data_IF_728250431300
#
_entry.id   IF_728250431300
#
_cell.length_a   1.000
_cell.length_b   1.000
_cell.length_c   1.000
_cell.angle_alpha   90.00
_cell.angle_beta   90.00
_cell.angle_gamma   90.00
#
_symmetry.space_group_name_H-M   'P 1'
#
loop_
_entity.id
_entity.type
_entity.pdbx_description
1 polymer ?
#
# COMPACT_ATOMS: atom_id res chain seq x y z
N UNK A 1 11.67 3.47 16.88
CA UNK A 1 12.29 4.16 15.52
C UNK A 1 13.90 4.39 15.10
N UNK A 2 14.19 3.82 14.34
CA UNK A 2 15.90 3.76 14.21
C UNK A 2 16.24 4.57 13.53
N UNK A 3 17.85 4.67 13.68
CA UNK A 3 18.72 5.76 13.08
C UNK A 3 18.44 5.84 11.24
N UNK A 4 18.30 6.29 10.63
CA UNK A 4 18.45 6.63 9.51
C UNK A 4 19.67 6.37 8.69
N UNK A 5 19.73 5.36 8.22
CA UNK A 5 21.02 5.19 7.30
C UNK A 5 21.03 6.37 6.17
N UNK A 6 21.94 7.56 6.18
CA UNK A 6 22.26 8.69 5.26
C UNK A 6 22.76 7.70 3.86
N UNK A 7 23.43 6.66 3.91
CA UNK A 7 23.71 5.96 2.64
C UNK A 7 22.72 5.57 1.80
N UNK A 8 21.22 5.34 2.53
CA UNK A 8 20.72 4.27 1.80
C UNK A 8 19.46 5.65 1.28
N UNK A 9 19.25 6.74 2.27
CA UNK A 9 18.43 7.84 2.21
C UNK A 9 18.94 9.12 3.00
N UNK A 10 19.56 9.88 2.17
CA UNK A 10 20.53 10.99 2.36
C UNK A 10 19.71 12.39 2.62
N UNK A 11 20.08 13.39 3.08
CA UNK A 11 19.52 14.22 3.58
C UNK A 11 18.92 14.99 2.41
N UNK A 12 20.30 14.77 1.36
CA UNK A 12 19.69 15.55 -0.22
C UNK A 12 18.46 15.33 -1.23
N UNK A 13 18.38 13.65 -0.84
CA UNK A 13 17.27 13.47 -1.11
C UNK A 13 15.84 13.64 -0.16
N UNK A 14 15.93 13.29 0.80
CA UNK A 14 15.37 14.33 2.34
C UNK A 14 14.36 15.30 1.70
N UNK A 15 15.63 16.59 1.37
CA UNK A 15 15.21 17.63 0.93
C UNK A 15 14.29 17.68 -0.18
N UNK A 16 14.76 16.51 -1.06
CA UNK A 16 14.07 16.85 -2.41
C UNK A 16 12.73 16.31 -2.57
N UNK A 17 12.35 15.39 -1.50
CA UNK A 17 11.24 15.12 -1.73
C UNK A 17 10.54 15.85 -0.61
N UNK A 18 10.79 16.78 0.16
CA UNK A 18 10.25 17.64 1.34
C UNK A 18 9.65 18.50 0.01
N UNK A 19 10.32 19.08 -1.03
CA UNK A 19 9.89 20.06 -2.16
C UNK A 19 8.96 19.47 -2.88
N UNK A 20 9.05 18.58 -2.95
CA UNK A 20 8.40 18.08 -4.39
C UNK A 20 7.10 17.03 -4.11
N UNK A 21 6.84 16.70 -2.91
CA UNK A 21 5.75 15.54 -2.79
C UNK A 21 5.32 16.03 -1.39
N UNK A 22 6.34 15.93 -0.01
CA UNK A 22 5.50 15.58 1.60
C UNK A 22 4.49 16.95 2.04
N UNK A 23 4.89 17.99 1.34
CA UNK A 23 4.50 19.53 1.60
C UNK A 23 2.79 19.49 0.96
N UNK A 24 3.21 18.98 -0.16
CA UNK A 24 1.35 18.87 -0.85
C UNK A 24 0.83 17.53 -0.30
N UNK A 25 1.62 16.72 -0.29
CA UNK A 25 0.76 15.41 -0.03
C UNK A 25 -0.07 15.17 1.78
N UNK A 26 0.75 16.28 2.63
CA UNK A 26 0.29 16.81 3.77
C UNK A 26 -0.51 17.70 3.61
N UNK A 27 -0.88 18.94 3.11
CA UNK A 27 -1.83 19.63 2.38
C UNK A 27 -3.09 18.56 2.31
N UNK A 28 -3.04 17.80 1.11
CA UNK A 28 -3.82 17.24 0.73
C UNK A 28 -4.89 16.09 2.00
N UNK A 29 -3.18 15.78 2.68
CA UNK A 29 -3.81 14.98 4.42
C UNK A 29 -5.02 15.54 4.92
N UNK A 30 -4.40 17.13 5.40
CA UNK A 30 -5.08 17.64 6.30
C UNK A 30 -6.72 18.27 5.91
N UNK A 31 -6.45 18.47 4.41
CA UNK A 31 -7.57 19.11 3.72
C UNK A 31 -8.98 17.92 3.38
N UNK A 32 -8.78 16.85 4.30
CA UNK A 32 -9.77 15.70 4.42
C UNK A 32 -10.82 15.87 6.09
N UNK A 33 -9.98 17.11 6.50
CA UNK A 33 -10.70 17.74 7.62
C UNK A 33 -11.35 16.19 8.43
N UNK A 34 -10.33 15.16 9.35
CA UNK A 34 -10.00 14.04 9.80
C UNK A 34 -9.98 15.01 11.11
N UNK A 35 -11.21 13.98 12.15
CA UNK A 35 -11.37 14.36 13.44
C UNK A 35 -10.05 14.96 14.49
N UNK A 36 -8.85 14.49 14.16
CA UNK A 36 -7.90 14.85 14.65
C UNK A 36 -6.73 15.55 13.83
N UNK A 37 -6.06 16.70 13.73
CA UNK A 37 -5.28 17.45 12.81
C UNK A 37 -3.94 16.70 13.71
N UNK A 38 -2.86 16.36 13.11
CA UNK A 38 -1.73 16.10 13.41
C UNK A 38 -1.31 17.23 12.86
N UNK A 39 0.12 17.52 13.48
CA UNK A 39 1.25 18.36 12.82
C UNK A 39 1.93 17.71 11.90
N UNK A 40 2.94 18.55 10.84
CA UNK A 40 3.35 18.30 9.77
C UNK A 40 4.36 17.16 10.24
N UNK A 41 5.24 17.45 11.39
CA UNK A 41 6.27 16.89 12.05
C UNK A 41 5.71 15.21 12.42
N UNK A 42 4.66 14.96 12.92
CA UNK A 42 4.02 14.31 13.44
C UNK A 42 3.39 13.55 12.19
N UNK A 43 3.18 13.75 11.58
CA UNK A 43 2.63 13.46 9.78
C UNK A 43 3.95 12.83 9.42
N UNK A 44 5.42 13.29 9.38
CA UNK A 44 6.39 13.11 8.85
C UNK A 44 6.92 11.78 9.75
N UNK A 45 6.99 11.76 10.74
CA UNK A 45 7.17 10.65 11.81
C UNK A 45 6.37 9.12 11.68
N UNK A 46 5.19 9.43 11.60
CA UNK A 46 3.68 8.38 11.11
C UNK A 46 4.08 7.74 10.00
N UNK A 47 4.78 8.64 8.75
CA UNK A 47 4.95 7.85 7.38
C UNK A 47 6.46 7.77 7.21
N UNK A 48 7.54 7.28 8.48
CA UNK A 48 8.69 7.18 8.36
C UNK A 48 9.31 7.92 7.45
N UNK A 49 9.02 9.20 7.59
CA UNK A 49 10.17 9.96 6.64
C UNK A 49 9.82 9.52 4.91
N UNK A 50 8.85 8.92 4.37
CA UNK A 50 8.91 8.12 3.51
C UNK A 50 9.61 6.93 3.10
N UNK A 51 9.94 6.57 4.31
CA UNK A 51 11.08 5.28 4.36
C UNK A 51 9.95 4.12 4.34
N UNK A 52 9.97 3.17 3.12
CA UNK A 52 9.70 1.26 3.44
C UNK A 52 10.32 1.05 4.85
N UNK A 53 9.21 0.54 5.60
CA UNK A 53 9.54 -0.43 6.52
C UNK A 53 10.69 -1.55 6.34
N UNK A 54 11.80 -1.94 7.01
CA UNK A 54 12.72 -2.70 6.78
C UNK A 54 13.92 -2.46 5.97
N UNK A 55 13.47 -1.97 4.87
CA UNK A 55 14.49 -1.55 3.75
C UNK A 55 15.44 -0.45 3.93
N UNK A 56 15.17 0.44 4.87
CA UNK A 56 15.53 1.90 5.01
C UNK A 56 15.76 2.64 3.90
N UNK A 57 15.27 2.19 2.45
CA UNK A 57 15.07 2.84 1.43
C UNK A 57 14.03 4.13 0.95
N UNK A 58 13.41 4.90 0.36
CA UNK A 58 12.75 5.56 0.18
C UNK A 58 11.85 5.25 -0.31
N UNK A 59 10.42 5.19 -0.37
CA UNK A 59 9.39 4.66 -1.53
C UNK A 59 9.45 5.69 -2.93
N UNK A 60 10.19 6.84 -2.50
CA UNK A 60 10.30 8.15 -3.66
C UNK A 60 11.16 7.59 -4.51
N UNK A 61 12.06 7.09 -4.31
CA UNK A 61 13.49 6.69 -5.11
C UNK A 61 13.14 6.44 -7.06
N UNK A 62 13.90 7.19 -7.53
CA UNK A 62 13.95 7.18 -8.91
C UNK A 62 14.07 5.78 -9.31
N UNK A 63 13.28 5.65 -10.48
CA UNK A 63 13.80 4.04 -10.85
C UNK A 63 14.32 4.78 -12.31
N UNK A 64 15.47 3.81 -12.75
CA UNK A 64 16.42 4.20 -14.16
C UNK A 64 16.48 3.28 -14.79
N UNK A 65 16.07 3.57 -16.45
CA UNK A 65 15.01 3.09 -17.51
C UNK A 65 16.36 1.47 -17.75
N UNK A 66 17.60 1.62 -17.04
CA UNK A 66 17.96 0.54 -17.08
C UNK A 66 17.99 -0.94 -16.49
N UNK A 67 17.59 -0.68 -15.23
CA UNK A 67 17.32 -1.58 -14.25
C UNK A 67 15.37 -1.93 -14.72
N UNK A 68 14.94 -1.50 -15.24
CA UNK A 68 13.21 -1.60 -15.51
C UNK A 68 13.19 -3.19 -16.14
N UNK A 69 13.62 -3.23 -17.41
CA UNK A 69 13.81 -4.31 -18.35
C UNK A 69 13.80 -6.02 -17.90
N UNK A 70 15.58 -6.08 -17.01
CA UNK A 70 15.30 -7.73 -16.46
C UNK A 70 14.31 -7.81 -15.05
N UNK A 71 14.10 -7.00 -14.64
CA UNK A 71 13.34 -6.51 -13.77
C UNK A 71 11.85 -7.57 -13.67
N UNK A 72 10.86 -7.58 -15.13
CA UNK A 72 9.52 -7.34 -15.38
C UNK A 72 9.85 -9.17 -15.19
N UNK A 73 10.81 -9.78 -15.71
CA UNK A 73 10.85 -11.50 -15.57
C UNK A 73 11.25 -11.57 -13.91
N UNK A 74 11.74 -11.51 -13.28
CA UNK A 74 11.97 -11.65 -11.63
C UNK A 74 10.41 -11.13 -10.70
N UNK A 75 10.05 -10.13 -11.34
CA UNK A 75 8.78 -9.23 -10.57
C UNK A 75 8.00 -10.67 -11.11
N UNK A 76 7.68 -11.09 -12.08
CA UNK A 76 6.29 -12.10 -12.34
C UNK A 76 6.75 -13.24 -12.38
N UNK A 77 8.40 -14.01 -11.74
CA UNK A 77 8.32 -15.64 -11.15
C UNK A 77 8.31 -15.41 -9.56
N UNK A 78 8.96 -14.31 -8.89
CA UNK A 78 8.84 -14.07 -7.48
C UNK A 78 7.74 -13.51 -6.78
N UNK A 79 6.71 -12.99 -7.53
CA UNK A 79 5.70 -13.19 -6.80
C UNK A 79 4.29 -13.96 -6.88
N UNK A 80 4.04 -14.17 -5.25
CA UNK A 80 2.74 -14.96 -5.16
C UNK A 80 1.89 -14.89 -4.49
N UNK A 81 0.27 -15.60 -4.29
CA UNK A 81 -0.92 -14.65 -3.97
C UNK A 81 -0.44 -14.57 -2.24
N UNK A 82 -1.44 -13.73 -1.73
CA UNK A 82 -0.71 -13.25 -0.65
C UNK A 82 0.09 -12.09 -0.50
N UNK A 83 1.16 -11.90 -1.42
CA UNK A 83 1.81 -10.93 -1.58
C UNK A 83 1.56 -9.61 -1.38
N UNK A 84 2.25 -8.75 -0.56
CA UNK A 84 1.86 -7.02 -0.48
C UNK A 84 2.57 -6.41 -1.76
N UNK A 85 2.18 -5.54 -2.13
CA UNK A 85 2.74 -4.80 -3.46
C UNK A 85 2.88 -3.15 -3.27
N UNK A 86 3.85 -2.72 -2.60
CA UNK A 86 4.10 -1.31 -2.27
C UNK A 86 4.63 -0.29 -3.56
N UNK A 87 3.84 0.69 -3.94
CA UNK A 87 5.07 1.52 -5.06
C UNK A 87 4.49 2.84 -4.79
N UNK A 88 5.60 3.73 -5.40
CA UNK A 88 5.60 4.99 -5.26
C UNK A 88 4.25 6.38 -5.47
N UNK A 89 3.03 5.57 -6.07
CA UNK A 89 1.98 6.44 -6.57
C UNK A 89 1.60 7.41 -5.88
N UNK A 90 1.57 8.69 -6.16
CA UNK A 90 0.71 9.61 -5.42
C UNK A 90 -0.38 10.34 -6.34
N UNK A 91 -1.15 11.96 -5.32
CA UNK A 91 -2.18 12.22 -6.11
C UNK A 91 -3.27 11.90 -5.46
N UNK A 92 -3.02 11.33 -3.70
CA UNK A 92 -4.74 10.83 -3.02
C UNK A 92 -4.03 11.45 -1.94
N UNK A 93 -3.24 12.66 -1.26
CA UNK A 93 -2.77 12.98 -0.06
C UNK A 93 -2.98 11.47 1.25
N UNK A 94 -2.03 10.45 0.54
CA UNK A 94 -1.28 9.70 1.13
C UNK A 94 -0.09 9.25 -0.20
N UNK A 95 1.08 8.79 0.90
CA UNK A 95 2.04 8.25 0.54
C UNK A 95 2.02 6.77 0.11
N UNK A 96 2.45 6.63 -1.14
CA UNK A 96 2.47 5.11 -1.83
C UNK A 96 0.62 4.79 -2.58
N UNK A 97 1.44 3.65 -3.26
CA UNK A 97 -0.03 3.12 -3.19
C UNK A 97 0.37 1.58 -2.82
N UNK A 98 -0.91 0.96 -2.41
CA UNK A 98 -0.65 -0.51 -1.98
C UNK A 98 -2.05 -1.54 -2.74
N UNK A 99 -1.37 -2.94 -2.89
CA UNK A 99 -2.34 -3.72 -3.24
C UNK A 99 -1.92 -5.34 -2.60
N UNK A 100 -2.63 -6.74 -2.34
CA UNK A 100 -2.52 -7.43 -2.45
C UNK A 100 -3.02 -8.74 -3.65
N UNK A 101 -1.70 -9.55 -3.88
CA UNK A 101 -2.04 -10.41 -4.55
C UNK A 101 -3.17 -11.35 -4.10
N UNK A 102 -4.30 -11.40 -5.05
CA UNK A 102 -5.57 -12.07 -4.99
C UNK A 102 -5.22 -13.72 -5.21
N UNK A 103 -4.12 -13.99 -6.43
CA UNK A 103 -4.21 -15.12 -6.66
C UNK A 103 -2.54 -14.90 -7.02
N UNK A 104 -1.59 -15.85 -7.86
CA UNK A 104 -0.31 -15.97 -8.29
C UNK A 104 -0.13 -15.03 -9.36
N UNK A 105 -1.72 -14.51 -9.77
CA UNK A 105 -1.15 -14.07 -11.15
C UNK A 105 -1.53 -12.59 -11.36
N UNK A 106 -3.07 -12.21 -10.73
CA UNK A 106 -3.68 -11.48 -10.68
C UNK A 106 -3.63 -10.40 -9.24
N UNK A 107 -3.19 -8.94 -8.89
CA UNK A 107 -3.29 -8.28 -7.79
C UNK A 107 -4.67 -7.93 -7.50
N UNK A 108 -4.97 -7.37 -6.57
CA UNK A 108 -6.56 -7.18 -6.19
C UNK A 108 -6.31 -5.54 -5.12
N UNK A 109 -6.89 -4.64 -6.20
CA UNK A 109 -6.23 -2.90 -5.70
C UNK A 109 -7.71 -1.72 -6.18
N UNK A 110 -7.35 -1.38 -5.23
CA UNK A 110 -7.92 0.29 -5.46
C UNK A 110 -7.15 1.51 -5.71
N UNK A 111 -7.12 2.01 -6.92
CA UNK A 111 -5.81 2.77 -7.57
C UNK A 111 -6.75 4.31 -7.36
N UNK A 112 -6.19 5.05 -6.48
CA UNK A 112 -6.66 6.59 -6.10
C UNK A 112 -6.40 6.97 -7.32
N UNK A 113 -6.13 8.62 -7.94
CA UNK A 113 -6.40 9.37 -9.20
C UNK A 113 -6.69 10.50 -8.62
N UNK A 114 -6.94 11.09 -10.43
CA UNK A 114 -7.66 12.12 -10.59
C UNK A 114 -9.21 12.32 -9.49
N UNK A 115 -9.99 12.94 -9.22
CA UNK A 115 -11.11 13.14 -8.61
C UNK A 115 -11.18 12.55 -7.16
N UNK A 116 -9.74 11.72 -6.74
CA UNK A 116 -9.88 10.98 -5.01
C UNK A 116 -10.61 11.36 -4.56
N UNK A 117 -10.69 12.93 -4.44
CA UNK A 117 -11.20 13.86 -2.98
C UNK A 117 -12.58 13.80 -2.97
N UNK A 118 -13.11 13.73 -4.50
CA UNK A 118 -14.70 13.30 -4.37
C UNK A 118 -15.17 12.26 -4.78
N UNK A 119 -14.02 11.37 -4.60
CA UNK A 119 -14.28 9.77 -4.03
C UNK A 119 -14.38 9.52 -6.41
N UNK A 120 -14.02 8.00 -6.37
CA UNK A 120 -13.95 7.64 -7.76
C UNK A 120 -15.12 6.53 -7.47
N UNK A 121 -15.65 6.10 -8.61
CA UNK A 121 -17.25 5.27 -7.96
C UNK A 121 -16.09 3.81 -8.94
N UNK A 122 -16.70 2.69 -8.58
CA UNK A 122 -16.53 1.34 -9.27
C UNK A 122 -14.87 1.21 -9.71
N UNK A 123 -14.02 1.21 -8.65
CA UNK A 123 -12.78 1.45 -8.87
C UNK A 123 -11.54 0.34 -8.57
N UNK A 124 -12.32 -0.64 -7.61
CA UNK A 124 -12.12 -1.50 -7.06
C UNK A 124 -11.84 -2.54 -8.50
N UNK A 125 -10.18 -2.94 -8.67
CA UNK A 125 -10.03 -4.39 -10.22
C UNK A 125 -9.30 -5.51 -9.54
N UNK A 126 -8.85 -6.14 -10.07
CA UNK A 126 -7.76 -7.22 -10.57
C UNK A 126 -6.82 -6.61 -11.68
N UNK A 127 -5.38 -6.61 -11.39
CA UNK A 127 -4.70 -6.41 -12.43
C UNK A 127 -3.72 -7.50 -12.58
N UNK A 128 -3.33 -7.74 -13.56
CA UNK A 128 -2.06 -9.15 -13.82
C UNK A 128 -1.47 -8.43 -13.27
N UNK A 129 0.22 -9.16 -13.11
CA UNK A 129 1.10 -8.99 -12.71
C UNK A 129 2.07 -7.93 -13.74
N UNK A 130 1.70 -8.53 -14.97
CA UNK A 130 2.73 -7.71 -16.55
C UNK A 130 1.59 -6.50 -16.27
N UNK A 131 0.68 -6.22 -16.14
CA UNK A 131 0.19 -4.74 -16.21
C UNK A 131 0.64 -4.04 -15.34
N UNK A 132 -0.14 -4.75 -13.79
CA UNK A 132 0.95 -3.77 -12.74
C UNK A 132 2.54 -3.30 -12.97
N UNK A 133 2.71 -4.19 -13.28
CA UNK A 133 4.84 -3.71 -13.60
C UNK A 133 4.72 -2.74 -14.72
N UNK A 134 3.44 -2.83 -15.89
CA UNK A 134 4.21 -1.74 -16.71
C UNK A 134 2.98 -0.30 -16.64
N UNK A 135 1.98 -0.34 -15.44
CA UNK A 135 1.24 0.68 -15.18
C UNK A 135 2.13 1.43 -13.97
N UNK A 136 2.89 0.34 -13.28
CA UNK A 136 3.38 1.07 -11.93
C UNK A 136 5.30 1.15 -12.55
N UNK A 137 5.39 1.00 -13.90
CA UNK A 137 6.87 0.88 -14.21
C UNK A 137 7.70 2.28 -13.72
N UNK A 138 6.84 3.57 -13.43
CA UNK A 138 7.81 4.70 -13.72
C UNK A 138 8.42 4.89 -11.68
N UNK A 139 8.16 4.15 -11.23
CA UNK A 139 8.33 3.80 -10.02
C UNK A 139 8.98 2.25 -9.75
N UNK A 140 9.22 1.99 -8.78
CA UNK A 140 9.90 1.09 -7.60
C UNK A 140 8.72 0.48 -6.95
N UNK A 141 8.72 -1.33 -7.38
CA UNK A 141 7.48 -1.92 -6.36
C UNK A 141 8.48 -2.69 -5.40
N UNK A 142 7.77 -2.60 -4.39
CA UNK A 142 8.83 -3.03 -3.02
C UNK A 142 7.55 -4.71 -3.01
N UNK A 143 8.19 -5.16 -2.66
CA UNK A 143 7.01 -6.08 -2.42
C UNK A 143 7.38 -7.24 -1.03
N UNK A 144 6.23 -7.22 0.30
CA UNK A 144 6.31 -8.00 1.25
C UNK A 144 6.02 -9.17 1.39
N UNK A 145 6.16 -9.99 1.93
CA UNK A 145 5.49 -11.06 2.24
C UNK A 145 5.44 -11.53 3.88
N UNK A 146 4.23 -12.10 3.95
CA UNK A 146 3.80 -13.01 5.51
C UNK A 146 4.73 -13.82 5.66
N UNK A 147 5.29 -14.04 6.71
CA UNK A 147 5.75 -15.68 6.75
C UNK A 147 5.47 -16.87 6.87
N UNK A 148 3.87 -16.72 7.37
CA UNK A 148 2.93 -17.87 7.08
C UNK A 148 1.68 -17.66 5.89
N UNK A 149 2.21 -18.40 5.51
CA UNK A 149 1.53 -18.86 3.81
C UNK A 149 0.11 -18.67 4.29
N UNK A 150 -0.35 -19.63 5.19
CA UNK A 150 -1.60 -20.07 5.34
C UNK A 150 -2.73 -18.68 5.60
N UNK A 151 -1.70 -17.68 6.67
CA UNK A 151 -2.50 -16.74 6.78
C UNK A 151 -2.26 -15.41 5.76
N UNK A 152 -1.31 -15.11 4.81
CA UNK A 152 -1.15 -14.93 3.56
C UNK A 152 -2.42 -15.00 2.54
N UNK A 153 -2.91 -16.59 2.00
CA UNK A 153 -3.62 -16.75 1.71
C UNK A 153 -5.17 -16.67 1.99
N UNK A 154 -5.38 -16.67 3.45
CA UNK A 154 -6.63 -16.33 3.72
C UNK A 154 -7.16 -14.56 3.72
N UNK A 155 -6.30 -13.73 4.34
CA UNK A 155 -5.75 -12.12 3.64
C UNK A 155 -6.17 -12.37 1.96
N UNK A 156 -5.56 -12.95 1.24
CA UNK A 156 -6.09 -12.70 -0.19
C UNK A 156 -7.21 -13.06 -0.30
N UNK A 157 -7.83 -13.98 0.15
CA UNK A 157 -8.75 -15.15 0.08
C UNK A 157 -9.94 -13.93 0.45
N UNK A 158 -10.21 -13.24 1.81
CA UNK A 158 -11.07 -12.29 2.39
C UNK A 158 -10.68 -11.35 0.89
N UNK A 159 -9.75 -10.79 0.85
CA UNK A 159 -9.58 -9.46 -0.31
C UNK A 159 -10.69 -9.66 -1.54
N UNK A 160 -10.36 -10.65 -1.97
CA UNK A 160 -11.16 -11.31 -2.83
C UNK A 160 -12.64 -11.22 -2.88
N UNK A 161 -13.01 -11.64 -2.05
CA UNK A 161 -14.53 -12.22 -1.37
C UNK A 161 -15.07 -10.84 -1.21
N UNK A 162 -14.11 -9.92 -0.42
CA UNK A 162 -14.96 -8.86 0.00
C UNK A 162 -14.71 -7.40 -1.07
N UNK A 163 -14.13 -7.45 -1.93
CA UNK A 163 -13.77 -6.75 -2.73
C UNK A 163 -13.66 -6.86 -4.31
N UNK A 164 -14.23 -8.17 -4.84
CA UNK A 164 -13.99 -8.54 -6.24
C UNK A 164 -15.17 -9.75 -6.54
N UNK A 165 -15.61 -10.49 -5.72
CA UNK A 165 -16.79 -11.28 -5.66
C UNK A 165 -16.89 -12.27 -4.48
N UNK A 166 -17.54 -12.31 -4.03
CA UNK A 166 -17.95 -13.28 -2.61
C UNK A 166 -18.23 -14.64 -3.23
N UNK A 167 -18.33 -14.99 -4.12
CA UNK A 167 -18.39 -16.67 -4.89
C UNK A 167 -17.63 -17.45 -4.91
N UNK A 168 -16.32 -15.96 -5.12
CA UNK A 168 -15.21 -16.42 -5.89
C UNK A 168 -14.42 -16.84 -7.00
N UNK A 169 -16.05 -16.56 -8.03
CA UNK A 169 -15.61 -16.53 -9.53
C UNK A 169 -14.99 -15.33 -10.19
N UNK A 170 -14.71 -15.17 -11.37
CA UNK A 170 -13.64 -14.59 -11.99
C UNK A 170 -14.78 -13.03 -12.94
N UNK A 171 -15.81 -13.34 -12.37
CA UNK A 171 -16.77 -11.87 -12.68
C UNK A 171 -16.72 -10.80 -11.62
N UNK A 172 -16.44 -9.70 -11.76
CA UNK A 172 -16.45 -8.74 -11.11
C UNK A 172 -17.68 -8.14 -10.42
N UNK A 173 -18.10 -8.34 -9.19
CA UNK A 173 -19.77 -8.30 -9.05
C UNK A 173 -19.77 -7.34 -7.53
N UNK A 174 -18.37 -6.86 -7.26
CA UNK A 174 -18.77 -6.05 -6.24
C UNK A 174 -17.79 -4.52 -6.55
N UNK A 175 -18.41 -3.44 -6.25
CA UNK A 175 -18.22 -2.10 -7.20
C UNK A 175 -17.99 -1.16 -5.97
N UNK A 176 -16.88 -0.98 -5.44
CA UNK A 176 -16.51 -0.10 -4.82
C UNK A 176 -16.24 1.06 -4.90
N UNK A 177 -17.00 2.14 -4.11
CA UNK A 177 -16.00 3.39 -4.62
C UNK A 177 -14.97 4.01 -3.93
N UNK A 178 -13.99 4.02 -4.37
CA UNK A 178 -12.60 4.72 -3.57
C UNK A 178 -12.97 6.42 -3.03
N UNK A 179 -12.42 6.04 -1.80
CA UNK A 179 -12.49 7.36 -0.77
C UNK A 179 -11.76 7.40 0.52
N UNK A 180 -11.11 8.25 0.61
CA UNK A 180 -10.25 7.71 2.12
C UNK A 180 -10.98 8.14 2.71
N UNK A 181 -11.63 7.66 3.99
CA UNK A 181 -12.15 8.00 5.10
C UNK A 181 -11.39 7.33 6.34
N UNK A 182 -12.43 7.64 8.14
CA UNK A 182 -11.75 6.37 8.88
C UNK A 182 -12.76 5.76 9.24
N UNK A 183 -14.04 5.14 8.77
CA UNK A 183 -14.66 4.14 8.52
C UNK A 183 -13.56 2.75 8.33
N UNK A 184 -13.19 2.36 9.22
CA UNK A 184 -12.62 1.12 9.52
C UNK A 184 -13.13 -0.45 8.60
N UNK A 185 -14.73 -0.69 9.08
CA UNK A 185 -15.24 -1.69 9.25
C UNK A 185 -16.44 -1.82 7.57
N UNK A 186 -16.36 -0.69 7.47
CA UNK A 186 -17.32 -0.69 6.21
C UNK A 186 -15.97 -0.97 4.66
N UNK A 187 -16.36 -1.72 3.95
CA UNK A 187 -15.52 -2.25 2.45
C UNK A 187 -15.84 -1.30 1.59
N UNK A 188 -17.32 -0.29 1.65
CA UNK A 188 -17.69 0.81 0.63
C UNK A 188 -17.94 2.23 1.44
N UNK A 189 -17.21 3.12 1.19
CA UNK A 189 -16.20 3.47 0.37
C UNK A 189 -14.73 2.74 1.14
N UNK A 190 -13.70 2.82 0.19
CA UNK A 190 -12.22 2.24 1.21
C UNK A 190 -11.44 2.54 -0.38
N UNK A 191 -10.14 2.97 0.27
CA UNK A 191 -8.92 2.97 -0.37
C UNK A 191 -7.89 2.05 -0.30
N UNK A 192 -6.74 1.79 -1.33
CA UNK A 192 -5.72 0.88 -1.21
C UNK A 192 -5.34 0.41 -0.17
N UNK A 193 -4.87 1.05 0.63
CA UNK A 193 -4.19 0.50 2.36
C UNK A 193 -5.26 0.21 3.15
N UNK A 194 -6.61 0.83 3.21
CA UNK A 194 -7.49 0.12 3.54
C UNK A 194 -8.19 -1.39 3.35
N UNK A 195 -8.06 -1.55 2.11
CA UNK A 195 -8.44 -2.98 1.55
C UNK A 195 -7.27 -3.95 2.32
N UNK A 196 -6.07 -3.36 2.09
CA UNK A 196 -4.92 -4.37 2.53
C UNK A 196 -4.70 -4.85 3.79
N UNK A 197 -5.04 -3.74 4.66
CA UNK A 197 -5.05 -3.98 6.10
C UNK A 197 -6.54 -4.58 6.64
N UNK A 198 -7.77 -4.45 5.93
CA UNK A 198 -8.94 -5.09 6.18
C UNK A 198 -8.74 -6.63 6.01
N UNK A 199 -8.08 -6.88 5.24
CA UNK A 199 -7.40 -8.74 4.91
C UNK A 199 -6.80 -8.93 6.01
N UNK A 200 -5.58 -8.47 6.44
CA UNK A 200 -5.16 -8.89 7.18
C UNK A 200 -5.95 -8.80 8.60
N UNK A 201 -6.44 -7.88 9.21
CA UNK A 201 -7.38 -7.60 10.30
C UNK A 201 -8.09 -8.75 10.47
N UNK A 202 -8.83 -8.70 9.57
CA UNK A 202 -9.88 -10.05 9.32
C UNK A 202 -9.61 -11.24 9.18
N UNK A 203 -8.41 -11.57 9.44
CA UNK A 203 -7.53 -13.24 9.07
C UNK A 203 -8.24 -13.51 10.78
N UNK A 204 -8.38 -14.79 10.73
CA UNK A 204 -8.77 -15.99 11.86
C UNK A 204 -7.30 -15.44 12.71
N UNK A 205 -6.59 -15.34 12.52
CA UNK A 205 -5.30 -14.43 12.94
C UNK A 205 -5.29 -13.14 13.88
N UNK A 206 -4.30 -12.78 15.03
CA UNK A 206 -4.69 -11.49 15.67
C UNK A 206 -3.05 -10.98 14.85
N UNK A 207 -3.10 -10.95 13.50
CA UNK A 207 -1.89 -9.88 12.44
C UNK A 207 -2.00 -8.91 12.92
N UNK A 208 -2.53 -7.88 12.96
CA UNK A 208 -2.99 -6.36 13.11
C UNK A 208 -4.15 -6.15 14.60
N UNK A 209 -3.19 -5.30 15.28
CA UNK A 209 -4.27 -5.05 16.25
C UNK A 209 -5.10 -4.09 15.81
N UNK A 210 -6.36 -4.18 16.85
CA UNK A 210 -7.22 -2.66 16.32
C UNK A 210 -6.70 -1.14 16.99
N UNK A 211 -6.01 -1.48 17.85
CA UNK A 211 -5.24 -0.18 18.62
C UNK A 211 -4.54 0.14 17.16
N UNK A 212 -3.79 -0.27 16.85
CA UNK A 212 -2.58 0.10 15.74
C UNK A 212 -3.21 0.95 14.38
N UNK A 213 -4.72 0.40 14.16
CA UNK A 213 -5.51 1.29 13.47
C UNK A 213 -6.84 2.02 13.46
N UNK A 214 -6.92 2.63 15.17
CA UNK A 214 -7.84 3.52 15.27
C UNK A 214 -7.76 4.79 15.02
N UNK A 215 -8.69 5.60 14.33
CA UNK A 215 -8.82 7.32 14.50
C UNK A 215 -7.87 7.51 13.36
N UNK A 216 -6.83 6.97 12.46
CA UNK A 216 -6.08 7.72 11.61
C UNK A 216 -6.47 6.83 10.03
N UNK A 217 -5.78 7.80 9.16
CA UNK A 217 -6.01 7.16 7.53
C UNK A 217 -4.80 6.42 7.35
N UNK A 218 -4.63 4.81 7.24
CA UNK A 218 -4.01 4.03 6.96
C UNK A 218 -2.90 4.38 5.89
N UNK A 219 -1.97 4.77 5.89
CA UNK A 219 -0.82 5.30 4.81
C UNK A 219 -0.44 3.96 3.96
N UNK A 220 -0.14 3.90 2.49
CA UNK A 220 0.18 2.72 2.26
C UNK A 220 1.61 1.96 2.75
N UNK A 221 2.62 3.16 2.86
CA UNK A 221 3.89 2.73 3.23
C UNK A 221 3.90 2.28 4.60
N UNK A 222 2.89 2.75 6.03
CA UNK A 222 2.72 2.17 7.11
C UNK A 222 2.39 1.17 7.48
N UNK A 223 1.64 0.53 6.15
CA UNK A 223 0.92 -1.20 6.59
C UNK A 223 2.10 -2.19 6.94
N UNK A 224 3.33 -2.00 6.96
CA UNK A 224 4.11 -3.37 7.08
C UNK A 224 4.21 -3.00 8.33
N UNK A 225 4.36 -1.71 9.05
CA UNK A 225 4.34 -1.79 10.44
C UNK A 225 3.69 -2.21 11.66
N UNK A 226 2.21 -2.55 11.08
CA UNK A 226 1.37 -2.93 12.07
C UNK A 226 0.92 -4.32 12.15
N UNK A 227 2.15 -5.09 11.64
CA UNK A 227 2.41 -6.88 11.18
C UNK A 227 2.96 -7.10 12.87
N UNK A 228 2.24 -7.23 13.54
CA UNK A 228 3.49 -7.70 14.87
C UNK A 228 3.77 -9.36 14.89
N UNK A 229 4.92 -9.36 15.70
CA UNK A 229 5.22 -11.00 16.10
C UNK A 229 4.51 -11.88 16.01
N UNK A 230 4.54 -13.00 15.68
CA UNK A 230 5.81 -13.59 14.58
C UNK A 230 5.61 -12.98 13.36
N UNK A 231 4.27 -12.77 13.08
CA UNK A 231 3.37 -12.05 11.49
C UNK A 231 4.63 -11.09 10.57
N UNK A 232 5.61 -10.66 10.87
CA UNK A 232 6.84 -9.52 10.56
C UNK A 232 6.32 -10.01 9.19
N UNK A 233 6.21 -8.97 8.13
CA UNK A 233 6.72 -9.05 6.76
C UNK A 233 8.05 -9.23 6.15
N UNK A 234 8.33 -9.62 5.53
CA UNK A 234 9.56 -9.72 4.94
C UNK A 234 9.65 -9.11 3.92
N UNK A 235 10.72 -8.48 3.44
CA UNK A 235 10.91 -7.97 1.85
C UNK A 235 11.14 -8.92 1.03
N UNK A 236 10.43 -9.17 0.20
CA UNK A 236 11.08 -10.51 -1.18
C UNK A 236 12.08 -9.71 -2.12
N UNK A 237 11.74 -8.28 -2.25
CA UNK A 237 12.56 -7.62 -3.84
C UNK A 237 11.89 -6.44 -4.05
N UNK A 238 12.49 -5.34 -5.05
CA UNK A 238 12.23 -4.31 -5.25
C UNK A 238 12.29 -4.35 -6.77
N UNK A 239 11.56 -3.85 -7.34
CA UNK A 239 10.72 -4.10 -8.76
C UNK A 239 11.05 -2.72 -9.64
#
# INVERSE_FOLDING_TARGET
MGIINPEKYSLQSFEQHEREVFKDTYRDYISMNLTQPISYQEWLVMNNYGILFGTQESVLEKKTSTRSKPNKGIFVNSIIKGDILINKKFKTGLIGHIAIMADDNYAIELPGGKGWFLGIADNNRLVSKDVWFDEYGSGWTTVYRCPYKEVADSASDWAYRHYYNPSGGNIKTIHTRYKINLDFQSTNPSYCSKLVVQAFFYNDRPVISQADIRRLVISPIRVPSYFKPPYNLVVVGKY
#
